data_IF_311054701223
#
_entry.id   IF_311054701223
#
_cell.length_a   1.000
_cell.length_b   1.000
_cell.length_c   1.000
_cell.angle_alpha   90.00
_cell.angle_beta   90.00
_cell.angle_gamma   90.00
#
_symmetry.space_group_name_H-M   'P 1'
#
loop_
_entity.id
_entity.type
_entity.pdbx_description
1 polymer ?
#
# COMPACT_ATOMS: atom_id res chain seq x y z
N UNK A 1 -23.41 4.35 26.82
CA UNK A 1 -22.29 4.54 26.37
C UNK A 1 -21.92 4.67 24.92
N UNK A 2 -21.65 5.39 24.13
CA UNK A 2 -21.02 5.48 23.04
C UNK A 2 -19.68 5.30 22.93
N UNK A 3 -19.56 4.47 22.20
CA UNK A 3 -17.95 3.94 22.03
C UNK A 3 -18.16 4.95 20.46
N UNK A 4 -17.20 5.61 21.44
CA UNK A 4 -16.57 6.98 20.29
C UNK A 4 -15.36 6.25 19.35
N UNK A 5 -15.63 5.53 17.56
CA UNK A 5 -15.17 5.44 17.12
C UNK A 5 -13.77 5.90 16.66
N UNK A 6 -13.03 5.35 17.06
CA UNK A 6 -11.49 6.15 17.18
C UNK A 6 -10.94 5.83 15.49
N UNK A 7 -11.19 7.14 14.92
CA UNK A 7 -11.02 6.71 13.63
C UNK A 7 -9.66 5.91 13.58
N UNK A 8 -9.85 5.06 12.70
CA UNK A 8 -8.59 3.67 12.35
C UNK A 8 -7.40 4.85 11.78
N UNK A 9 -6.19 3.88 12.49
CA UNK A 9 -4.60 4.80 11.76
C UNK A 9 -4.21 4.06 10.36
N UNK A 10 -3.93 4.84 9.79
CA UNK A 10 -3.65 4.96 7.86
C UNK A 10 -2.14 4.64 8.14
N UNK A 11 -1.30 3.71 8.47
CA UNK A 11 0.22 3.45 8.46
C UNK A 11 0.61 4.03 6.91
N UNK A 12 1.82 5.08 6.98
CA UNK A 12 2.32 4.95 5.54
C UNK A 12 3.47 4.63 5.83
N UNK A 13 4.10 4.00 5.25
CA UNK A 13 5.84 3.56 5.30
C UNK A 13 6.12 3.99 3.60
N UNK A 14 6.63 5.33 4.00
CA UNK A 14 7.79 6.19 3.01
C UNK A 14 8.73 5.54 2.65
N UNK A 15 9.18 5.06 1.19
CA UNK A 15 10.67 3.98 1.02
C UNK A 15 11.19 4.93 -0.20
N UNK A 16 11.86 6.30 0.14
CA UNK A 16 12.36 7.15 -0.94
C UNK A 16 14.01 7.46 -0.35
N UNK A 17 14.64 6.79 -1.79
CA UNK A 17 16.23 6.59 -1.46
C UNK A 17 17.01 7.93 -0.91
N UNK A 18 16.62 8.80 -1.59
CA UNK A 18 16.72 10.63 -0.90
C UNK A 18 15.77 11.21 -0.77
N UNK A 19 15.67 11.32 0.30
CA UNK A 19 14.12 12.57 0.73
C UNK A 19 14.46 13.68 0.75
N UNK A 20 15.87 13.81 1.03
CA UNK A 20 15.57 15.47 0.68
C UNK A 20 16.24 16.04 -0.42
N UNK A 21 16.17 15.26 -1.89
CA UNK A 21 15.79 15.23 -2.99
C UNK A 21 14.58 15.00 -3.18
N UNK A 22 13.82 14.65 -3.04
CA UNK A 22 12.21 14.37 -3.30
C UNK A 22 11.19 15.38 -3.10
N UNK A 23 11.13 15.52 -4.36
CA UNK A 23 10.09 16.80 -4.85
C UNK A 23 8.78 16.54 -4.14
N UNK A 24 8.24 14.92 -5.21
CA UNK A 24 7.23 14.92 -5.53
C UNK A 24 6.88 14.17 -3.57
N UNK A 25 7.45 12.88 -3.72
CA UNK A 25 7.09 12.44 -2.26
C UNK A 25 7.01 12.76 -1.26
N UNK A 26 8.16 14.08 -1.32
CA UNK A 26 7.98 14.91 0.37
C UNK A 26 6.71 15.72 0.22
N UNK A 27 6.33 16.43 -1.04
CA UNK A 27 5.03 16.83 -0.81
C UNK A 27 4.24 16.50 -0.82
N UNK A 28 3.43 14.81 -1.04
CA UNK A 28 2.63 13.84 -0.84
C UNK A 28 2.37 13.63 0.94
N UNK A 29 4.07 13.28 1.54
CA UNK A 29 4.10 12.46 2.98
C UNK A 29 3.77 13.93 3.85
N UNK A 30 4.08 15.56 3.37
CA UNK A 30 3.73 16.48 3.89
C UNK A 30 2.04 17.08 3.77
N UNK A 31 1.77 16.73 3.04
CA UNK A 31 0.51 16.81 2.88
C UNK A 31 -0.33 15.95 3.75
N UNK A 32 -0.27 14.54 3.85
CA UNK A 32 -0.30 13.62 4.69
C UNK A 32 -0.28 13.58 6.09
N UNK A 33 0.57 13.86 6.40
CA UNK A 33 1.43 14.36 8.20
C UNK A 33 0.20 15.13 8.35
N UNK A 34 -0.40 16.15 8.00
CA UNK A 34 -1.89 17.10 8.37
C UNK A 34 -2.66 16.01 8.48
N UNK A 35 -3.18 15.39 8.40
CA UNK A 35 -4.30 14.11 8.78
C UNK A 35 -4.17 13.63 10.00
N UNK A 36 -5.40 13.51 10.93
CA UNK A 36 -5.54 12.83 12.17
C UNK A 36 -5.32 11.72 12.27
N UNK A 37 -5.35 10.63 11.31
CA UNK A 37 -5.56 9.61 11.18
C UNK A 37 -4.58 9.17 10.56
N UNK A 38 -3.16 9.55 10.17
CA UNK A 38 -1.96 8.83 9.22
C UNK A 38 -1.22 9.34 10.51
N UNK A 39 -0.50 8.09 10.26
CA UNK A 39 0.99 8.12 11.01
C UNK A 39 1.92 7.86 9.97
N UNK A 40 3.04 8.51 9.50
CA UNK A 40 4.32 8.37 8.83
C UNK A 40 5.49 7.85 9.12
N UNK A 41 5.82 7.10 8.62
CA UNK A 41 7.20 6.34 8.69
C UNK A 41 8.17 6.49 7.68
N UNK A 42 9.13 7.35 7.94
CA UNK A 42 10.58 7.33 6.97
C UNK A 42 10.80 6.08 6.80
N UNK A 43 11.10 5.48 6.28
CA UNK A 43 12.01 4.14 6.65
C UNK A 43 13.48 4.64 6.35
N UNK A 44 13.78 5.09 5.35
CA UNK A 44 14.96 5.30 4.66
C UNK A 44 15.87 6.23 5.79
N UNK A 45 15.38 6.55 7.05
CA UNK A 45 15.35 7.61 7.73
C UNK A 45 15.79 6.75 9.07
N UNK A 46 14.41 5.41 9.25
CA UNK A 46 14.52 4.65 9.90
C UNK A 46 15.73 3.35 10.18
N UNK A 47 16.38 3.18 8.94
CA UNK A 47 17.03 1.95 8.51
C UNK A 47 17.96 2.34 7.67
N UNK A 48 18.99 3.56 7.77
CA UNK A 48 20.10 3.93 6.72
C UNK A 48 21.36 2.88 6.60
N UNK A 49 20.84 2.02 7.19
CA UNK A 49 22.22 0.82 6.74
C UNK A 49 21.87 -0.33 6.28
N UNK A 50 19.99 0.09 5.85
CA UNK A 50 18.84 -1.04 5.64
C UNK A 50 18.70 -1.72 7.03
N UNK A 51 17.78 -3.23 6.53
CA UNK A 51 17.23 -4.13 7.71
C UNK A 51 17.55 -5.36 7.96
N UNK A 52 17.73 -5.97 8.57
CA UNK A 52 18.11 -7.12 9.39
C UNK A 52 16.87 -7.92 9.84
N UNK A 53 16.69 -9.07 9.45
CA UNK A 53 15.28 -10.21 10.23
C UNK A 53 15.76 -9.76 11.76
N UNK A 54 16.57 -10.35 12.17
CA UNK A 54 16.73 -10.72 13.76
C UNK A 54 16.88 -9.52 14.75
N UNK A 55 17.01 -7.96 14.01
CA UNK A 55 17.18 -6.80 14.60
C UNK A 55 15.61 -5.97 14.78
N UNK A 56 14.78 -6.09 13.08
CA UNK A 56 14.29 -4.97 12.89
C UNK A 56 12.71 -5.87 12.72
N UNK A 57 12.62 -6.84 12.25
CA UNK A 57 11.72 -7.47 11.89
C UNK A 57 10.02 -8.13 12.63
N UNK A 58 10.45 -7.55 13.72
CA UNK A 58 9.16 -7.79 14.89
C UNK A 58 8.77 -6.32 14.83
N UNK A 59 9.52 -5.36 15.39
CA UNK A 59 8.83 -3.65 15.22
C UNK A 59 8.43 -3.59 14.33
N UNK A 60 8.37 -3.86 12.58
CA UNK A 60 8.05 -3.37 11.73
C UNK A 60 6.72 -4.69 11.66
N UNK A 61 6.73 -5.93 12.04
CA UNK A 61 5.61 -6.75 11.82
C UNK A 61 4.11 -6.01 13.17
N UNK A 62 5.05 -5.39 13.91
CA UNK A 62 4.24 -4.78 15.32
C UNK A 62 3.83 -3.58 14.45
N UNK A 63 4.00 -2.47 14.13
CA UNK A 63 3.80 -1.44 13.27
C UNK A 63 2.75 -1.96 12.61
N UNK A 64 2.54 -2.88 11.47
CA UNK A 64 1.73 -3.24 10.46
C UNK A 64 0.63 -3.97 11.19
N UNK A 65 0.92 -4.74 12.18
CA UNK A 65 -0.55 -4.98 12.98
C UNK A 65 -1.32 -3.98 13.69
N UNK A 66 -0.64 -3.16 14.28
CA UNK A 66 -1.07 -1.75 15.13
C UNK A 66 -2.25 -0.75 13.96
N UNK A 67 -1.71 -0.76 12.37
CA UNK A 67 -2.54 -0.27 11.46
C UNK A 67 -3.80 -0.30 11.44
N UNK A 68 -4.81 0.14 10.82
CA UNK A 68 -5.91 -0.17 10.47
C UNK A 68 -5.48 -0.57 9.19
N UNK A 69 -4.62 0.28 8.12
CA UNK A 69 -4.58 0.31 6.89
C UNK A 69 -3.77 0.02 6.57
N UNK A 70 -2.64 0.33 5.81
CA UNK A 70 -1.11 0.56 5.22
C UNK A 70 -0.97 1.26 3.94
N UNK A 71 -0.21 2.05 3.62
CA UNK A 71 0.44 2.63 2.45
C UNK A 71 1.82 2.40 2.20
N UNK A 72 2.01 2.05 1.31
CA UNK A 72 3.34 2.06 0.92
C UNK A 72 3.35 2.55 -0.56
N UNK A 73 4.66 3.53 0.19
CA UNK A 73 4.22 5.39 -0.64
C UNK A 73 6.04 4.75 -1.37
N UNK A 74 5.97 5.58 -2.45
CA UNK A 74 7.87 5.34 -2.99
C UNK A 74 7.74 5.72 -4.68
N UNK A 75 9.25 6.21 -5.03
CA UNK A 75 8.99 6.53 -6.17
C UNK A 75 9.47 5.02 -7.15
N UNK A 76 8.88 4.74 -8.28
CA UNK A 76 8.93 3.75 -9.12
C UNK A 76 10.38 3.73 -9.56
N UNK A 77 11.08 2.99 -9.59
CA UNK A 77 12.71 2.96 -10.04
C UNK A 77 12.73 1.72 -10.56
N UNK A 78 13.48 1.72 -11.72
CA UNK A 78 13.30 0.95 -12.62
C UNK A 78 12.42 0.02 -12.80
N UNK A 79 11.09 0.18 -13.45
CA UNK A 79 10.12 -0.79 -13.40
C UNK A 79 9.69 -1.16 -12.23
N UNK A 80 10.17 -1.33 -10.73
CA UNK A 80 9.95 -2.21 -9.67
C UNK A 80 10.37 -0.98 -8.60
N UNK A 81 10.08 -1.45 -7.31
CA UNK A 81 10.42 -0.68 -5.90
C UNK A 81 11.50 -0.68 -5.58
N UNK A 82 11.71 0.21 -4.50
CA UNK A 82 13.13 0.57 -4.07
C UNK A 82 13.64 -0.71 -3.30
N UNK A 83 15.36 -0.34 -3.56
CA UNK A 83 15.76 -1.39 -2.70
C UNK A 83 15.45 -1.80 -1.52
N UNK A 84 15.15 -0.58 -0.50
CA UNK A 84 15.01 -0.78 0.73
C UNK A 84 13.68 -1.34 1.17
N UNK A 85 11.97 -0.84 0.00
CA UNK A 85 11.01 -1.88 0.23
C UNK A 85 11.39 -2.77 -0.02
N UNK A 86 12.08 -3.44 -1.26
CA UNK A 86 12.20 -4.99 -1.45
C UNK A 86 12.58 -5.76 -0.16
N UNK A 87 13.75 -4.85 0.03
CA UNK A 87 14.35 -5.62 1.69
C UNK A 87 13.22 -5.58 2.41
N UNK A 88 12.49 -4.25 3.17
CA UNK A 88 11.40 -4.82 3.96
C UNK A 88 10.54 -5.87 3.47
N UNK A 89 10.32 -5.81 2.84
CA UNK A 89 9.26 -7.44 1.93
C UNK A 89 10.08 -8.26 2.68
N UNK A 90 11.74 -8.50 1.68
CA UNK A 90 12.15 -10.21 2.60
C UNK A 90 12.46 -10.39 3.97
N UNK A 91 12.18 -9.10 4.99
CA UNK A 91 12.74 -9.13 6.23
C UNK A 91 11.20 -9.06 6.98
N UNK A 92 10.48 -8.53 6.39
CA UNK A 92 9.34 -8.31 7.61
C UNK A 92 7.83 -9.73 7.09
N UNK A 93 8.15 -9.34 6.14
CA UNK A 93 6.51 -10.59 5.09
C UNK A 93 7.35 -11.66 5.27
N UNK A 94 8.52 -12.17 4.98
CA UNK A 94 8.93 -13.64 5.70
C UNK A 94 8.73 -13.93 7.21
N UNK A 95 9.15 -13.32 8.02
CA UNK A 95 8.73 -13.53 9.35
C UNK A 95 6.97 -13.45 9.96
N UNK A 96 6.26 -12.68 9.10
CA UNK A 96 4.77 -12.72 9.12
C UNK A 96 4.25 -14.10 8.33
N UNK A 97 4.82 -14.34 7.01
CA UNK A 97 4.57 -15.14 6.41
C UNK A 97 4.83 -16.88 6.52
N UNK A 98 6.12 -16.93 7.49
CA UNK A 98 6.29 -18.08 7.17
C UNK A 98 7.10 -18.68 8.65
N UNK A 99 6.89 -17.72 9.84
CA UNK A 99 7.69 -17.71 11.05
C UNK A 99 6.74 -17.77 12.00
N UNK A 100 5.82 -16.81 11.79
CA UNK A 100 4.59 -16.25 12.83
C UNK A 100 3.73 -16.56 11.50
N UNK A 101 3.36 -17.16 11.01
CA UNK A 101 2.47 -17.01 9.88
C UNK A 101 0.84 -16.89 10.57
N UNK A 102 0.56 -18.09 11.39
CA UNK A 102 -0.96 -18.19 11.92
C UNK A 102 -1.17 -16.83 13.02
N UNK A 103 -0.13 -16.14 13.78
CA UNK A 103 -0.33 -14.88 14.39
C UNK A 103 -0.04 -13.48 13.84
N UNK A 104 1.06 -13.21 13.77
CA UNK A 104 1.48 -12.06 12.75
C UNK A 104 0.74 -12.17 11.80
N UNK A 105 1.17 -13.06 10.40
CA UNK A 105 0.62 -13.00 9.38
C UNK A 105 -0.87 -13.04 9.12
N UNK A 106 -1.99 -13.84 10.05
CA UNK A 106 -2.86 -13.63 10.10
C UNK A 106 -3.50 -12.21 10.56
N UNK A 107 -3.08 -11.67 11.17
CA UNK A 107 -2.98 -10.32 11.47
C UNK A 107 -3.12 -9.05 10.25
N UNK A 108 -3.29 -9.78 8.99
CA UNK A 108 -2.85 -8.55 7.83
C UNK A 108 -4.30 -9.21 6.90
N UNK A 109 -5.14 -10.08 7.30
CA UNK A 109 -6.13 -10.74 6.43
C UNK A 109 -7.30 -10.13 6.58
N UNK A 110 -7.84 -9.41 5.85
CA UNK A 110 -8.77 -7.99 5.09
C UNK A 110 -8.60 -6.75 5.69
N UNK A 111 -7.37 -6.59 5.60
CA UNK A 111 -6.72 -5.20 6.21
C UNK A 111 -6.24 -4.66 4.60
N UNK A 112 -6.90 -3.49 4.26
CA UNK A 112 -6.64 -2.34 3.66
C UNK A 112 -5.76 -2.11 2.89
N UNK A 113 -4.76 -2.22 1.94
CA UNK A 113 -3.74 -1.82 1.48
C UNK A 113 -3.36 -0.73 0.50
N UNK A 114 -3.11 0.32 -0.18
CA UNK A 114 -2.76 1.18 -1.36
C UNK A 114 -1.69 1.51 -1.21
N UNK A 115 -1.27 1.50 -2.71
CA UNK A 115 0.11 1.60 -3.07
C UNK A 115 0.25 3.11 -3.47
N UNK A 116 1.07 4.28 -2.74
CA UNK A 116 1.29 5.36 -3.60
C UNK A 116 2.56 5.38 -4.37
N UNK A 117 2.40 5.41 -5.69
CA UNK A 117 3.73 5.67 -6.36
C UNK A 117 4.16 7.17 -7.69
N UNK A 118 5.19 7.41 -7.34
CA UNK A 118 5.73 8.11 -8.78
C UNK A 118 6.19 8.05 -9.21
N UNK A 119 6.22 8.23 -10.52
CA UNK A 119 6.71 7.61 -12.14
C UNK A 119 7.40 9.45 -12.44
N UNK A 120 8.94 9.36 -12.70
CA UNK A 120 9.31 10.26 -13.71
C UNK A 120 8.73 10.25 -14.90
N UNK A 121 8.40 9.06 -15.87
CA UNK A 121 7.86 9.12 -16.54
C UNK A 121 6.32 9.84 -16.66
N UNK A 122 5.68 9.88 -18.43
CA UNK A 122 4.63 10.61 -18.73
C UNK A 122 3.59 9.23 -18.59
N UNK A 123 2.21 9.36 -18.32
CA UNK A 123 1.42 7.90 -18.23
C UNK A 123 1.31 7.24 -19.59
N UNK A 124 1.25 8.17 -20.76
CA UNK A 124 1.29 7.29 -21.99
C UNK A 124 2.29 6.22 -21.74
N UNK A 125 3.64 6.23 -21.48
CA UNK A 125 4.57 5.45 -21.46
C UNK A 125 4.34 4.51 -20.93
N UNK A 126 3.39 3.90 -19.51
CA UNK A 126 2.88 3.36 -19.00
C UNK A 126 2.15 2.39 -20.04
N UNK A 127 1.90 1.55 -20.86
CA UNK A 127 0.55 1.58 -21.81
C UNK A 127 1.08 0.34 -22.83
N UNK A 128 0.49 -0.61 -23.20
CA UNK A 128 0.87 -2.06 -24.34
C UNK A 128 1.46 -1.45 -25.25
N UNK A 129 1.19 -0.10 -25.85
CA UNK A 129 1.36 0.41 -27.21
C UNK A 129 2.48 2.08 -26.80
N UNK A 130 2.67 1.91 -25.29
CA UNK A 130 3.70 3.05 -25.17
C UNK A 130 5.24 2.61 -25.25
N UNK A 131 5.92 3.25 -24.54
CA UNK A 131 7.65 3.03 -24.87
C UNK A 131 8.17 1.80 -23.79
N UNK A 132 6.86 1.85 -22.84
CA UNK A 132 7.84 0.97 -21.77
C UNK A 132 7.02 -0.21 -22.21
N UNK A 133 6.15 -0.52 -23.04
CA UNK A 133 5.53 -1.78 -23.38
C UNK A 133 4.40 -2.57 -22.08
N UNK A 134 4.11 -1.80 -20.74
CA UNK A 134 3.58 -2.89 -19.43
C UNK A 134 3.14 -0.98 -18.92
N UNK A 135 2.20 -1.65 -18.20
CA UNK A 135 0.65 -0.80 -17.59
C UNK A 135 1.47 -1.55 -16.40
N UNK A 136 0.99 0.03 -15.54
CA UNK A 136 1.56 0.07 -13.66
C UNK A 136 0.99 -0.78 -13.10
N UNK A 137 -0.19 -1.13 -13.58
CA UNK A 137 -0.67 -2.36 -13.03
C UNK A 137 0.09 -3.86 -12.94
N UNK A 138 0.41 -4.00 -14.10
CA UNK A 138 1.55 -5.39 -14.69
C UNK A 138 2.38 -5.25 -14.02
N UNK A 139 3.56 -3.79 -13.74
CA UNK A 139 3.94 -3.61 -12.86
C UNK A 139 4.54 -3.75 -11.22
N UNK A 140 3.17 -3.61 -10.88
CA UNK A 140 2.56 -3.43 -9.31
C UNK A 140 1.86 -4.70 -8.87
N UNK A 141 2.23 -5.85 -9.88
CA UNK A 141 1.57 -7.16 -9.83
C UNK A 141 2.17 -7.98 -8.32
N UNK A 142 3.99 -8.02 -8.70
CA UNK A 142 4.35 -8.47 -7.69
C UNK A 142 3.78 -7.98 -5.94
N UNK A 143 3.64 -6.74 -5.90
CA UNK A 143 3.47 -6.23 -4.62
C UNK A 143 1.92 -6.51 -4.33
N UNK A 144 0.89 -6.82 -5.34
CA UNK A 144 -0.64 -7.34 -4.90
C UNK A 144 -0.31 -8.84 -4.98
N UNK A 145 0.72 -9.64 -5.64
CA UNK A 145 0.74 -11.01 -5.24
C UNK A 145 0.87 -11.15 -3.79
N UNK A 146 1.80 -10.44 -2.79
CA UNK A 146 2.30 -10.34 -2.10
C UNK A 146 1.07 -9.65 -0.59
N UNK A 147 0.19 -8.67 -1.43
CA UNK A 147 -1.03 -8.70 -0.65
C UNK A 147 -1.87 -10.14 -0.86
N UNK A 148 -2.30 -10.19 -1.66
CA UNK A 148 -3.17 -11.41 -2.20
C UNK A 148 -2.62 -12.86 -0.74
N UNK A 149 -1.23 -13.28 -0.81
CA UNK A 149 -0.41 -13.92 -0.08
C UNK A 149 -1.02 -14.05 1.56
N UNK A 150 -1.23 -12.62 1.83
CA UNK A 150 -1.13 -12.72 2.96
C UNK A 150 -3.20 -12.05 3.62
N UNK A 151 -3.92 -12.32 2.22
CA UNK A 151 -5.57 -11.79 2.05
C UNK A 151 -5.67 -10.17 2.52
N UNK A 152 -4.86 -9.75 1.90
CA UNK A 152 -5.21 -7.95 2.20
C UNK A 152 -6.27 -7.70 1.56
N UNK A 153 -6.84 -6.75 1.43
CA UNK A 153 -7.69 -5.85 0.53
C UNK A 153 -7.06 -4.89 -0.57
N UNK A 154 -6.48 -5.31 -0.89
CA UNK A 154 -5.98 -4.46 -2.42
C UNK A 154 -6.64 -3.28 -2.98
N UNK A 155 -6.52 -2.15 -3.03
CA UNK A 155 -7.22 -0.59 -3.25
C UNK A 155 -6.59 -0.09 -4.44
N UNK A 156 -7.13 0.14 -4.68
CA UNK A 156 -6.72 1.37 -6.26
C UNK A 156 -5.35 2.09 -5.78
N UNK A 157 -4.08 1.83 -6.70
CA UNK A 157 -3.00 2.80 -6.30
C UNK A 157 -3.47 4.26 -6.35
N UNK A 158 -2.78 5.30 -5.51
CA UNK A 158 -2.00 6.48 -6.21
C UNK A 158 -1.17 6.21 -6.72
N UNK A 159 -1.37 6.98 -8.36
CA UNK A 159 -0.09 7.34 -9.33
C UNK A 159 -0.56 8.68 -9.68
N UNK A 160 1.07 9.44 -9.25
CA UNK A 160 1.81 10.54 -10.07
C UNK A 160 2.42 10.41 -10.98
N UNK A 161 2.45 10.42 -12.24
CA UNK A 161 2.84 10.62 -13.38
C UNK A 161 4.15 12.08 -13.80
N UNK A 162 5.13 12.05 -14.34
CA UNK A 162 5.60 13.36 -14.92
C UNK A 162 6.44 14.03 -13.65
N UNK A 163 6.39 13.13 -12.60
CA UNK A 163 7.05 13.56 -11.10
C UNK A 163 8.61 14.21 -11.43
N UNK A 164 9.18 14.05 -12.60
CA UNK A 164 10.61 14.65 -12.74
C UNK A 164 10.40 15.96 -13.12
N UNK A 165 9.47 16.45 -13.66
CA UNK A 165 8.93 17.85 -14.36
C UNK A 165 7.78 18.13 -13.60
N UNK A 166 7.63 18.28 -12.75
CA UNK A 166 6.64 18.44 -11.77
C UNK A 166 6.86 19.91 -11.13
N UNK A 167 5.62 20.78 -11.64
CA UNK A 167 6.01 22.59 -11.09
C UNK A 167 5.21 22.65 -9.42
N UNK A 168 5.63 23.82 -8.68
CA UNK A 168 5.30 23.75 -7.47
C UNK A 168 3.73 23.74 -7.34
N UNK A 169 2.91 24.65 -8.16
CA UNK A 169 1.39 24.57 -8.38
C UNK A 169 1.30 23.21 -8.57
N UNK A 170 1.52 22.44 -9.18
CA UNK A 170 1.47 20.74 -9.45
C UNK A 170 1.59 20.22 -8.31
N UNK A 171 2.82 20.25 -7.11
CA UNK A 171 3.02 19.57 -6.25
C UNK A 171 1.84 19.82 -5.12
N UNK A 172 1.52 21.20 -5.26
CA UNK A 172 0.17 21.77 -3.94
C UNK A 172 -1.06 20.74 -4.27
N UNK A 173 -1.06 20.65 -5.96
CA UNK A 173 -2.56 19.50 -6.29
C UNK A 173 -2.14 18.56 -6.26
N UNK A 174 -1.13 17.50 -6.47
CA UNK A 174 -0.87 16.31 -5.98
C UNK A 174 -0.93 15.92 -4.85
N UNK A 175 -0.57 16.75 -3.50
CA UNK A 175 -0.97 16.72 -1.89
C UNK A 175 -2.29 17.02 -1.58
N UNK A 176 -3.12 17.78 -2.32
CA UNK A 176 -4.14 17.68 -2.05
C UNK A 176 -5.30 16.30 -2.75
N UNK A 177 -4.90 16.51 -3.94
CA UNK A 177 -5.23 14.97 -4.40
C UNK A 177 -4.97 13.94 -3.48
N UNK A 178 -3.73 13.48 -3.08
CA UNK A 178 -3.12 12.41 -2.57
C UNK A 178 -4.23 12.29 -1.14
N UNK A 179 -4.49 13.47 -0.60
CA UNK A 179 -5.08 13.60 1.08
C UNK A 179 -6.31 13.44 1.08
N UNK A 180 -7.09 13.88 -0.53
CA UNK A 180 -8.38 13.36 -0.68
C UNK A 180 -8.48 11.60 -0.57
N UNK A 181 -7.69 11.26 -1.52
CA UNK A 181 -7.61 9.62 -1.53
C UNK A 181 -7.46 8.44 -0.26
N UNK A 182 -6.65 9.56 0.74
CA UNK A 182 -6.62 8.63 1.86
C UNK A 182 -7.58 8.99 2.48
N UNK A 183 -8.57 9.92 2.65
CA UNK A 183 -9.89 10.32 3.38
C UNK A 183 -10.41 9.25 2.35
N UNK A 184 -10.77 8.84 1.44
CA UNK A 184 -11.43 8.29 0.72
C UNK A 184 -11.32 6.17 0.97
N UNK A 185 -9.96 6.20 1.36
CA UNK A 185 -9.18 4.79 1.85
C UNK A 185 -9.62 4.92 3.18
N UNK A 186 -9.57 5.76 4.20
CA UNK A 186 -10.06 5.74 5.14
C UNK A 186 -11.38 5.35 5.26
N UNK A 187 -12.17 5.66 5.09
CA UNK A 187 -13.63 5.54 4.91
C UNK A 187 -13.92 4.21 4.79
N UNK A 188 -15.38 3.51 5.46
CA UNK A 188 -15.50 2.53 5.36
C UNK A 188 -15.91 1.66 4.50
N UNK A 189 -15.66 0.79 3.96
CA UNK A 189 -16.03 0.37 2.69
C UNK A 189 -17.66 0.30 2.51
N UNK A 190 -18.38 0.99 1.67
CA UNK A 190 -20.20 1.48 1.64
C UNK A 190 -20.17 0.03 0.64
N UNK A 191 -21.07 -0.68 1.59
CA UNK A 191 -21.70 -1.54 1.48
C UNK A 191 -21.35 -2.82 0.06
N UNK A 192 -20.70 -3.75 0.59
CA UNK A 192 -20.35 -5.22 -0.31
C UNK A 192 -21.40 -6.18 0.65
N UNK A 193 -22.57 -6.05 -0.43
CA UNK A 193 -23.94 -7.08 0.24
C UNK A 193 -23.07 -8.26 0.13
N UNK A 194 -23.16 -9.34 1.00
CA UNK A 194 -22.83 -10.88 1.33
C UNK A 194 -23.72 -11.17 -0.45
N UNK A 195 -22.88 -11.56 -1.41
CA UNK A 195 -23.72 -12.48 -2.19
C UNK A 195 -24.29 -13.43 -1.63
N UNK A 196 -25.55 -13.90 -1.60
CA UNK A 196 -26.40 -14.41 -1.18
C UNK A 196 -25.94 -16.32 -1.48
N UNK A 197 -25.25 -16.67 -1.25
CA UNK A 197 -25.24 -18.19 -1.82
C UNK A 197 -26.64 -19.17 -1.38
N UNK A 198 -27.14 -18.92 -3.02
CA UNK A 198 -28.75 -19.74 -3.46
C UNK A 198 -28.30 -21.22 -3.29
N UNK A 199 -28.15 -21.72 -1.92
CA UNK A 199 -28.50 -23.28 -1.73
C UNK A 199 -29.89 -23.31 -2.72
N UNK A 200 -29.27 -23.89 -4.03
CA UNK A 200 -30.72 -24.83 -4.82
C UNK A 200 -29.83 -26.45 -4.59
N UNK A 201 -30.78 -27.12 -3.62
CA UNK A 201 -31.07 -28.38 -3.63
C UNK A 201 -32.35 -28.74 -3.73
N UNK A 202 -32.37 -29.33 -5.49
CA UNK A 202 -33.37 -29.70 -6.11
C UNK A 202 -32.78 -31.31 -6.21
N UNK A 203 -33.57 -32.34 -4.47
CA UNK A 203 -33.85 -33.64 -4.90
C UNK A 203 -34.37 -33.96 -6.22
N UNK A 204 -33.82 -35.17 -7.28
CA UNK A 204 -34.68 -35.82 -7.29
C UNK A 204 -33.96 -36.94 -7.33
N UNK A 205 -35.14 -38.41 -7.01
CA UNK A 205 -34.74 -39.38 -6.73
C UNK A 205 -35.67 -40.28 -7.80
N UNK A 206 -34.93 -41.44 -8.17
CA UNK A 206 -34.96 -42.04 -8.45
C UNK A 206 -34.95 -42.74 -10.22
N UNK A 207 -33.95 -44.20 -10.00
CA UNK A 207 -34.29 -45.56 -10.63
C UNK A 207 -34.21 -45.53 -12.27
N UNK A 208 -33.00 -46.65 -12.43
CA UNK A 208 -32.85 -47.70 -13.13
C UNK A 208 -31.24 -48.52 -12.99
#
# INVERSE_FOLDING_TARGET
MHDEHRPGVTQILLFHPDSERSKVNTALARAAAGLHHVALADMVALYPAGMAMERDSEREAARLMRADRIVLQFPMQWYSTPALLKQWQDVVLTRMGYIFGDTEGAALAGKPVMVAATMGAEEATYRPDGRNRFTVAELLAPLRASANRFAMDWRDPFLVFGADALLADNLAEAGRAYTHALSRFAAPATGARPNGSGSDRSEDSRAA
#
